data_IF_491436649372
#
_entry.id   IF_491436649372
#
_cell.length_a   1.000
_cell.length_b   1.000
_cell.length_c   1.000
_cell.angle_alpha   90.00
_cell.angle_beta   90.00
_cell.angle_gamma   90.00
#
_symmetry.space_group_name_H-M   'P 1'
#
loop_
_entity.id
_entity.type
_entity.pdbx_description
1 polymer ?
#
# COMPACT_ATOMS: atom_id res chain seq x y z
N UNK A 1 -75.14 -7.96 -3.09
CA UNK A 1 -75.28 -7.70 -1.50
C UNK A 1 -73.88 -7.68 -1.70
N UNK A 2 -72.94 -6.49 -1.76
CA UNK A 2 -71.37 -6.23 -1.72
C UNK A 2 -71.68 -5.45 -0.17
N UNK A 3 -70.40 -6.39 0.45
CA UNK A 3 -69.53 -6.23 1.66
C UNK A 3 -68.38 -5.63 1.40
N UNK A 4 -68.24 -4.28 1.52
CA UNK A 4 -66.85 -3.39 2.13
C UNK A 4 -66.48 -3.71 3.26
N UNK A 5 -64.85 -4.08 3.27
CA UNK A 5 -64.33 -4.31 4.24
C UNK A 5 -62.94 -3.31 4.28
N UNK A 6 -63.33 -1.66 4.82
CA UNK A 6 -62.02 -1.13 4.50
C UNK A 6 -61.34 -0.94 5.87
N UNK A 7 -59.81 -1.15 5.75
CA UNK A 7 -58.93 -0.96 6.04
C UNK A 7 -58.62 0.44 6.70
N UNK A 8 -58.75 0.64 7.72
CA UNK A 8 -58.43 1.76 8.27
C UNK A 8 -56.85 2.57 8.57
N UNK A 9 -56.23 3.42 7.93
CA UNK A 9 -55.18 4.55 7.63
C UNK A 9 -55.10 4.73 9.29
N UNK A 10 -53.42 4.59 10.08
CA UNK A 10 -53.56 5.64 10.89
C UNK A 10 -52.57 6.96 10.53
N UNK A 11 -53.12 7.81 10.80
CA UNK A 11 -52.21 8.60 9.91
C UNK A 11 -51.87 9.39 11.38
N UNK A 12 -50.41 9.85 11.44
CA UNK A 12 -49.50 10.59 12.67
C UNK A 12 -49.21 12.16 12.67
N UNK A 13 -49.85 13.00 13.15
CA UNK A 13 -50.06 14.25 13.03
C UNK A 13 -48.37 15.39 13.83
N UNK A 14 -47.79 15.73 12.60
CA UNK A 14 -46.56 16.44 13.32
C UNK A 14 -46.94 17.71 14.10
N UNK A 15 -46.96 17.95 15.28
CA UNK A 15 -46.85 19.51 15.92
C UNK A 15 -46.62 19.43 17.56
N UNK A 16 -45.18 18.94 17.99
CA UNK A 16 -44.98 19.37 18.83
C UNK A 16 -43.47 19.89 19.03
N UNK A 17 -42.84 20.95 18.58
CA UNK A 17 -41.77 21.57 18.92
C UNK A 17 -42.47 22.41 20.09
N UNK A 18 -41.46 22.65 20.53
CA UNK A 18 -41.66 23.43 21.99
C UNK A 18 -41.61 23.01 23.43
N UNK A 19 -40.11 22.58 23.59
CA UNK A 19 -39.62 22.75 24.98
C UNK A 19 -38.03 22.75 24.59
N UNK A 20 -37.79 23.88 24.22
CA UNK A 20 -36.46 24.52 24.64
C UNK A 20 -36.53 25.17 25.98
N UNK A 21 -35.22 24.81 27.15
CA UNK A 21 -34.37 25.36 27.78
C UNK A 21 -33.63 24.87 28.30
N UNK A 22 -32.27 25.52 29.02
CA UNK A 22 -30.93 25.50 29.44
C UNK A 22 -30.07 24.68 28.87
N UNK A 23 -28.71 25.68 28.37
CA UNK A 23 -28.78 27.07 28.88
C UNK A 23 -27.04 27.37 28.13
N UNK A 24 -27.12 28.85 27.57
CA UNK A 24 -25.69 29.33 27.16
C UNK A 24 -25.21 29.77 28.84
N UNK A 25 -24.37 29.88 28.96
CA UNK A 25 -23.03 30.87 28.25
C UNK A 25 -21.69 31.06 27.79
N UNK A 26 -21.01 31.39 27.07
CA UNK A 26 -19.95 31.87 26.83
C UNK A 26 -19.01 32.87 27.69
N UNK A 27 -17.65 33.11 28.22
CA UNK A 27 -17.62 34.26 28.82
C UNK A 27 -15.83 34.22 28.81
N UNK A 28 -15.08 34.95 28.07
CA UNK A 28 -13.41 35.72 28.12
C UNK A 28 -12.77 35.68 29.41
N UNK A 29 -11.56 35.34 29.48
CA UNK A 29 -10.31 36.22 30.22
C UNK A 29 -9.09 35.47 30.51
N UNK A 30 -8.18 36.13 30.24
CA UNK A 30 -6.15 36.12 29.98
C UNK A 30 -5.49 35.21 31.43
N UNK A 31 -4.45 35.42 31.32
CA UNK A 31 -3.31 35.31 32.62
C UNK A 31 -2.87 33.49 32.86
N UNK A 32 -1.64 33.49 32.06
CA UNK A 32 -0.62 33.84 32.05
C UNK A 32 0.36 32.82 32.71
N UNK A 33 1.76 33.13 32.74
CA UNK A 33 2.87 32.05 33.41
C UNK A 33 3.13 30.31 32.86
N UNK A 34 4.67 30.39 32.60
CA UNK A 34 5.94 30.90 32.25
C UNK A 34 6.74 29.42 31.82
N UNK A 35 7.68 30.48 30.57
CA UNK A 35 8.44 29.30 30.04
C UNK A 35 9.89 29.81 30.13
N UNK A 36 10.79 29.53 30.52
CA UNK A 36 12.02 30.52 30.51
C UNK A 36 13.05 29.82 29.13
N UNK A 37 13.18 30.79 28.38
CA UNK A 37 14.16 31.29 27.34
C UNK A 37 15.39 30.82 27.17
N UNK A 38 16.08 31.05 26.37
CA UNK A 38 17.32 31.97 25.45
C UNK A 38 18.09 31.23 24.43
N UNK A 39 17.90 31.66 23.37
CA UNK A 39 18.38 33.14 22.42
C UNK A 39 19.91 32.56 21.81
N UNK A 40 19.56 32.98 20.22
CA UNK A 40 20.34 32.86 19.23
C UNK A 40 21.26 34.03 19.08
N UNK A 41 22.72 34.15 19.14
CA UNK A 41 23.06 35.28 18.52
C UNK A 41 24.61 34.98 18.14
N UNK A 42 24.40 35.42 16.43
CA UNK A 42 25.63 35.43 15.43
C UNK A 42 26.62 36.52 15.38
N UNK A 43 27.45 36.38 15.30
CA UNK A 43 28.48 36.86 13.91
C UNK A 43 29.83 37.09 13.85
N UNK A 44 30.35 37.05 12.51
CA UNK A 44 31.73 37.37 12.43
C UNK A 44 32.81 36.31 12.17
N UNK A 45 32.88 35.80 10.58
CA UNK A 45 33.80 36.17 9.66
C UNK A 45 35.31 35.93 9.86
N UNK A 46 36.38 35.37 9.68
CA UNK A 46 37.13 35.72 8.48
C UNK A 46 38.01 34.25 7.84
N UNK A 47 38.47 34.55 6.81
CA UNK A 47 39.21 33.74 5.99
C UNK A 47 40.34 33.16 6.06
N UNK A 48 41.05 32.57 5.78
CA UNK A 48 42.65 32.32 4.26
C UNK A 48 43.36 30.94 5.11
N UNK A 49 43.69 30.29 4.12
CA UNK A 49 44.93 29.53 4.41
C UNK A 49 46.19 30.34 3.80
N UNK A 50 46.98 29.80 4.47
CA UNK A 50 47.94 28.72 2.91
C UNK A 50 48.88 27.99 3.67
N UNK A 51 49.37 27.02 2.79
CA UNK A 51 50.68 26.03 3.38
C UNK A 51 52.24 26.32 2.72
N UNK A 52 52.86 26.20 2.60
CA UNK A 52 53.92 25.11 3.63
C UNK A 52 55.45 25.21 3.44
N UNK A 53 56.13 25.27 4.57
CA UNK A 53 57.37 24.89 4.16
C UNK A 53 58.00 24.56 5.76
N UNK A 54 58.71 23.50 5.61
CA UNK A 54 60.23 22.76 6.20
C UNK A 54 60.46 23.43 7.51
N UNK A 55 61.11 22.72 8.60
CA UNK A 55 61.91 21.93 8.93
C UNK A 55 61.84 21.05 10.19
N UNK A 56 61.73 19.74 10.48
CA UNK A 56 62.93 19.01 10.80
C UNK A 56 62.79 18.47 12.19
N UNK A 57 63.30 17.14 12.11
CA UNK A 57 63.68 15.92 13.76
C UNK A 57 62.47 15.49 13.93
N UNK A 58 62.78 14.07 14.15
CA UNK A 58 62.47 12.54 14.10
C UNK A 58 61.88 12.33 15.56
N UNK A 59 60.80 11.88 15.92
CA UNK A 59 61.05 10.55 16.32
C UNK A 59 60.15 9.57 16.94
N UNK A 60 60.46 8.56 16.81
CA UNK A 60 59.84 7.34 16.59
C UNK A 60 59.06 6.72 17.59
N UNK A 61 57.64 6.61 16.77
CA UNK A 61 55.72 5.80 17.68
C UNK A 61 56.23 4.78 17.53
N UNK A 62 56.60 4.06 18.60
CA UNK A 62 56.13 2.61 18.81
C UNK A 62 54.78 2.13 18.77
N UNK A 63 54.45 0.66 18.34
CA UNK A 63 53.26 0.54 18.04
C UNK A 63 52.94 -0.62 19.32
N UNK A 64 52.31 -0.11 20.50
CA UNK A 64 51.87 -1.34 21.37
C UNK A 64 51.93 -1.25 22.88
N UNK A 65 51.27 -0.77 23.51
CA UNK A 65 50.81 -0.79 24.97
C UNK A 65 49.46 -1.25 24.92
N UNK A 66 49.03 -2.63 24.82
CA UNK A 66 48.29 -3.31 25.43
C UNK A 66 48.93 -3.94 27.07
N UNK A 67 47.93 -3.64 27.76
CA UNK A 67 48.35 -3.71 29.66
C UNK A 67 48.26 -5.42 29.67
N UNK A 68 49.41 -5.54 30.43
CA UNK A 68 49.27 -7.28 30.91
C UNK A 68 49.22 -7.76 32.19
N UNK A 69 47.96 -8.07 31.94
CA UNK A 69 47.53 -9.13 33.77
C UNK A 69 48.62 -9.94 34.32
N UNK A 70 49.24 -9.46 35.62
CA UNK A 70 49.76 -10.97 36.08
C UNK A 70 49.83 -12.40 36.26
N UNK A 71 48.85 -13.02 35.57
CA UNK A 71 48.10 -14.19 34.89
C UNK A 71 48.39 -14.65 33.94
N UNK A 72 49.07 -13.84 33.01
CA UNK A 72 49.11 -14.17 31.40
C UNK A 72 48.13 -14.05 30.58
N UNK A 73 47.02 -13.52 31.10
CA UNK A 73 45.50 -12.99 30.41
C UNK A 73 45.76 -11.64 29.94
N UNK A 74 45.97 -11.19 28.92
CA UNK A 74 45.87 -10.01 27.94
C UNK A 74 44.70 -8.97 28.28
N UNK A 75 44.15 -8.46 28.42
CA UNK A 75 42.76 -7.78 28.64
C UNK A 75 43.41 -6.69 27.35
N UNK A 76 42.66 -6.92 26.25
CA UNK A 76 42.30 -6.12 25.30
C UNK A 76 41.10 -5.45 25.67
N UNK A 77 40.65 -3.55 25.93
CA UNK A 77 39.74 -3.02 25.87
C UNK A 77 38.47 -3.81 25.41
N UNK A 78 37.77 -4.09 25.76
CA UNK A 78 36.47 -4.74 25.30
C UNK A 78 35.49 -3.54 25.17
N UNK A 79 35.44 -3.63 23.55
CA UNK A 79 34.48 -3.36 22.68
C UNK A 79 34.39 -3.47 21.40
N UNK A 80 35.61 -3.75 20.84
CA UNK A 80 36.31 -3.59 19.58
C UNK A 80 35.55 -4.94 19.00
N UNK A 81 34.28 -5.40 19.33
CA UNK A 81 33.76 -5.67 18.63
C UNK A 81 32.47 -5.03 17.74
N UNK A 82 34.18 -4.54 17.28
CA UNK A 82 33.82 -3.67 15.49
C UNK A 82 33.42 -4.23 14.73
N UNK A 83 31.96 -5.56 14.40
CA UNK A 83 32.06 -6.47 13.58
C UNK A 83 32.54 -5.39 12.34
N UNK A 84 33.51 -6.13 11.65
CA UNK A 84 33.79 -5.11 10.41
C UNK A 84 33.24 -5.11 9.23
N UNK A 85 32.98 -3.82 9.23
CA UNK A 85 31.47 -3.30 8.58
C UNK A 85 32.48 -3.25 6.97
N UNK A 86 32.25 -4.70 6.02
CA UNK A 86 32.46 -5.08 5.10
C UNK A 86 32.00 -4.01 4.18
N UNK A 87 33.11 -3.07 3.87
CA UNK A 87 32.48 -1.99 2.77
C UNK A 87 31.64 -2.79 1.95
N UNK A 88 30.10 -2.42 1.65
CA UNK A 88 30.04 -3.52 0.00
C UNK A 88 30.67 -2.70 -1.31
N UNK A 89 31.23 -3.60 -1.22
CA UNK A 89 32.32 -3.76 -2.90
C UNK A 89 32.13 -2.95 -3.69
N UNK A 90 33.09 -1.65 -3.41
CA UNK A 90 33.23 -0.69 -4.13
C UNK A 90 33.21 -1.09 -5.42
N UNK A 91 32.49 -1.33 -6.29
CA UNK A 91 32.38 -1.61 -7.96
C UNK A 91 31.54 -2.82 -8.09
N UNK A 92 30.56 -2.66 -7.24
CA UNK A 92 28.93 -3.64 -7.33
C UNK A 92 28.10 -2.87 -8.01
N UNK A 93 28.21 -3.28 -9.36
CA UNK A 93 26.96 -2.45 -10.00
C UNK A 93 25.93 -3.03 -9.34
N UNK A 94 24.53 -2.50 -8.57
CA UNK A 94 23.76 -3.04 -8.14
C UNK A 94 22.78 -3.54 -9.30
N UNK A 95 23.46 -5.58 -9.70
CA UNK A 95 23.00 -5.87 -11.07
C UNK A 95 21.37 -5.81 -10.70
N UNK A 96 20.39 -5.42 -11.74
CA UNK A 96 19.38 -5.03 -11.96
C UNK A 96 18.45 -5.29 -10.67
N UNK A 97 18.29 -4.06 -9.74
CA UNK A 97 18.50 -4.14 -8.63
C UNK A 97 17.01 -5.06 -8.17
N UNK A 98 16.68 -5.67 -7.08
CA UNK A 98 15.44 -6.72 -7.03
C UNK A 98 13.77 -5.52 -6.78
N UNK A 99 14.32 -4.10 -7.15
CA UNK A 99 13.36 -3.78 -6.80
C UNK A 99 12.89 -3.46 -8.65
N UNK A 100 13.63 -3.70 -9.67
CA UNK A 100 13.77 -4.14 -10.90
C UNK A 100 12.40 -5.46 -11.40
N UNK A 101 12.56 -6.36 -10.76
CA UNK A 101 11.61 -7.12 -10.26
C UNK A 101 10.45 -6.30 -9.69
N UNK A 102 9.34 -6.79 -9.22
CA UNK A 102 7.79 -6.07 -8.28
C UNK A 102 7.91 -4.40 -9.23
N UNK A 103 8.51 -4.02 -10.25
CA UNK A 103 7.93 -2.69 -10.35
C UNK A 103 6.97 -2.82 -11.03
N UNK A 104 6.86 -3.49 -12.50
CA UNK A 104 5.11 -4.08 -13.17
C UNK A 104 4.28 -4.18 -12.13
N UNK A 105 4.39 -5.04 -11.19
CA UNK A 105 3.34 -4.94 -10.24
C UNK A 105 2.71 -3.86 -9.63
N UNK A 106 4.00 -3.10 -8.94
CA UNK A 106 3.59 -1.83 -8.32
C UNK A 106 3.30 -0.67 -9.20
N UNK A 107 3.48 -0.88 -10.32
CA UNK A 107 2.73 0.10 -11.75
C UNK A 107 1.42 -0.15 -11.71
N UNK A 108 0.82 -1.43 -11.50
CA UNK A 108 -0.23 -1.85 -11.99
C UNK A 108 -1.29 -2.27 -10.61
N UNK A 109 -0.38 -1.76 -9.56
CA UNK A 109 -1.05 -1.60 -7.81
C UNK A 109 -1.40 -0.07 -8.37
N UNK A 110 -0.51 0.96 -8.42
CA UNK A 110 -0.58 2.21 -8.68
C UNK A 110 -1.96 2.70 -9.33
N UNK A 111 -1.92 2.00 -10.99
CA UNK A 111 -2.87 2.01 -11.97
C UNK A 111 -4.14 1.91 -10.91
N UNK A 112 -4.45 0.83 -10.28
CA UNK A 112 -5.47 0.32 -9.53
C UNK A 112 -6.26 1.15 -8.60
N UNK A 113 -5.20 2.23 -7.71
CA UNK A 113 -5.48 2.94 -6.52
C UNK A 113 -6.16 4.05 -7.33
N UNK A 114 -5.89 4.79 -8.39
CA UNK A 114 -6.34 5.53 -9.32
C UNK A 114 -7.38 4.81 -9.94
N UNK A 115 -7.99 4.15 -10.58
CA UNK A 115 -9.28 3.59 -10.71
C UNK A 115 -10.17 3.74 -9.47
N UNK A 116 -9.83 3.27 -8.63
CA UNK A 116 -11.05 3.48 -7.39
C UNK A 116 -10.90 5.22 -7.02
N UNK A 117 -9.96 5.96 -7.24
CA UNK A 117 -10.09 7.12 -7.08
C UNK A 117 -10.76 7.52 -8.07
N UNK A 118 -10.86 6.90 -9.41
CA UNK A 118 -11.78 7.61 -10.42
C UNK A 118 -13.20 7.11 -10.26
N UNK A 119 -13.19 6.23 -9.57
CA UNK A 119 -14.59 5.75 -8.97
C UNK A 119 -15.32 6.52 -7.45
N UNK A 120 -14.51 6.77 -6.93
CA UNK A 120 -15.04 7.61 -6.16
C UNK A 120 -15.15 9.37 -6.37
N UNK A 121 -14.61 9.63 -7.75
CA UNK A 121 -14.84 10.98 -8.30
C UNK A 121 -16.38 11.19 -9.05
N UNK A 122 -16.49 9.96 -9.79
CA UNK A 122 -17.73 9.92 -10.30
C UNK A 122 -18.73 9.49 -9.22
N UNK A 123 -19.14 8.34 -8.21
CA UNK A 123 -20.30 9.34 -6.80
C UNK A 123 -20.22 10.31 -6.38
N UNK A 124 -18.96 11.17 -6.39
CA UNK A 124 -19.57 12.55 -5.57
C UNK A 124 -20.12 13.08 -7.20
N UNK A 125 -19.63 12.81 -8.28
CA UNK A 125 -20.18 14.26 -9.16
C UNK A 125 -21.76 13.58 -9.22
N UNK A 126 -22.07 12.08 -9.36
CA UNK A 126 -23.24 11.55 -9.08
C UNK A 126 -24.11 12.27 -8.11
N UNK A 127 -23.53 12.24 -7.32
CA UNK A 127 -24.13 13.06 -5.77
C UNK A 127 -24.87 14.55 -5.87
N UNK A 128 -23.87 14.99 -6.73
CA UNK A 128 -24.56 16.57 -7.04
C UNK A 128 -25.29 16.33 -8.25
N UNK A 129 -24.73 15.85 -9.72
CA UNK A 129 -26.29 15.88 -10.26
C UNK A 129 -27.28 15.17 -10.37
N UNK A 130 -27.37 14.53 -9.37
CA UNK A 130 -28.83 13.77 -8.52
C UNK A 130 -29.09 14.66 -7.23
N UNK A 131 -28.61 15.54 -6.66
CA UNK A 131 -29.19 16.28 -5.60
C UNK A 131 -28.70 15.15 -4.65
N UNK A 132 -28.25 13.90 -4.59
CA UNK A 132 -28.10 12.96 -3.29
C UNK A 132 -27.48 13.22 -1.95
N UNK A 133 -27.85 14.01 -0.51
CA UNK A 133 -27.04 14.65 -0.38
C UNK A 133 -26.40 13.50 0.62
N UNK A 134 -24.90 13.71 1.77
CA UNK A 134 -24.79 12.56 2.62
C UNK A 134 -25.72 12.46 3.80
N UNK A 135 -25.83 11.77 4.71
CA UNK A 135 -25.49 10.48 4.83
C UNK A 135 -26.29 9.60 3.81
N UNK A 136 -27.33 9.85 2.61
CA UNK A 136 -28.04 9.63 1.72
C UNK A 136 -27.62 8.34 0.78
N UNK A 137 -27.67 6.85 0.49
CA UNK A 137 -27.56 6.34 -0.69
C UNK A 137 -28.25 5.59 -1.14
N UNK A 138 -29.50 5.91 -1.16
CA UNK A 138 -30.61 5.69 -2.26
C UNK A 138 -31.33 7.41 -2.71
N UNK A 139 -31.59 6.90 -3.92
CA UNK A 139 -32.42 7.97 -4.74
C UNK A 139 -32.44 8.06 -6.10
N UNK A 140 -32.23 9.04 -6.61
CA UNK A 140 -32.38 8.54 -8.30
C UNK A 140 -31.62 6.95 -8.79
N UNK A 141 -32.15 6.20 -9.77
CA UNK A 141 -31.69 4.61 -9.75
C UNK A 141 -29.97 4.95 -10.46
N UNK A 142 -30.16 6.29 -11.08
CA UNK A 142 -28.82 5.90 -11.97
C UNK A 142 -27.82 6.42 -10.92
N UNK A 143 -28.01 7.06 -9.84
CA UNK A 143 -27.35 7.58 -8.64
C UNK A 143 -26.60 6.03 -7.61
N UNK A 144 -27.85 5.33 -7.56
CA UNK A 144 -27.82 4.14 -6.84
C UNK A 144 -26.89 3.04 -7.62
N UNK A 145 -26.81 2.94 -9.11
CA UNK A 145 -25.93 1.74 -9.85
C UNK A 145 -24.48 2.53 -9.60
N UNK A 146 -24.02 3.48 -9.69
CA UNK A 146 -23.06 4.43 -9.95
C UNK A 146 -22.15 3.66 -8.31
N UNK A 147 -23.08 4.02 -7.36
CA UNK A 147 -22.75 4.08 -5.74
C UNK A 147 -22.68 2.55 -5.92
N UNK A 148 -23.50 1.75 -6.35
CA UNK A 148 -23.14 0.23 -6.04
C UNK A 148 -21.71 -0.03 -7.07
N UNK A 149 -21.49 0.44 -8.02
CA UNK A 149 -20.82 -0.20 -8.82
C UNK A 149 -19.52 0.44 -7.96
N UNK A 150 -19.06 1.73 -7.48
CA UNK A 150 -18.15 1.96 -6.80
C UNK A 150 -17.51 0.87 -5.28
N UNK A 151 -19.16 1.11 -4.79
CA UNK A 151 -19.08 0.26 -3.71
C UNK A 151 -18.48 -1.41 -3.57
N UNK A 152 -18.98 -2.27 -4.97
CA UNK A 152 -18.69 -3.39 -5.26
C UNK A 152 -17.03 -3.54 -5.59
N UNK A 153 -16.71 -2.25 -6.43
CA UNK A 153 -14.68 -2.56 -7.33
C UNK A 153 -13.98 -2.02 -5.56
N UNK A 154 -14.63 -1.27 -4.49
CA UNK A 154 -13.75 -0.98 -2.75
C UNK A 154 -13.57 -2.70 -2.67
N UNK A 155 -15.04 -3.55 -2.21
CA UNK A 155 -14.98 -4.65 -1.39
C UNK A 155 -14.25 -5.47 -2.42
N UNK A 156 -13.74 -5.39 -3.89
CA UNK A 156 -13.36 -6.88 -3.84
C UNK A 156 -11.52 -6.53 -4.45
N UNK A 157 -11.41 -4.96 -4.39
CA UNK A 157 -10.12 -4.04 -4.41
C UNK A 157 -9.25 -4.81 -3.36
N UNK A 158 -8.91 -4.93 -1.91
CA UNK A 158 -8.18 -5.48 -1.18
C UNK A 158 -8.11 -6.83 -1.83
N UNK A 159 -8.64 -8.11 -2.33
CA UNK A 159 -8.23 -9.34 -2.59
C UNK A 159 -7.69 -9.13 -4.08
N UNK A 160 -7.78 -8.17 -4.75
CA UNK A 160 -7.19 -8.25 -6.23
C UNK A 160 -5.89 -8.10 -5.43
N UNK A 161 -5.67 -7.05 -4.71
CA UNK A 161 -4.34 -6.42 -4.53
C UNK A 161 -3.19 -7.70 -3.77
N UNK A 162 -4.15 -8.24 -3.07
CA UNK A 162 -3.17 -9.49 -2.15
C UNK A 162 -3.02 -10.33 -3.20
N UNK A 163 -4.03 -10.96 -4.15
CA UNK A 163 -3.75 -11.60 -4.90
C UNK A 163 -2.65 -11.73 -5.88
N UNK A 164 -2.63 -10.78 -6.46
CA UNK A 164 -1.53 -9.76 -7.21
C UNK A 164 -0.24 -9.92 -6.78
N UNK A 165 0.00 -9.52 -5.69
CA UNK A 165 1.51 -9.50 -4.62
C UNK A 165 1.68 -10.89 -4.37
N UNK A 166 1.28 -12.06 -4.16
CA UNK A 166 0.94 -13.26 -3.81
C UNK A 166 1.62 -13.81 -5.56
N UNK A 167 0.68 -13.63 -6.35
CA UNK A 167 1.37 -14.42 -7.44
C UNK A 167 2.49 -13.74 -8.26
N UNK A 168 2.54 -12.39 -7.92
CA UNK A 168 3.86 -11.49 -8.47
C UNK A 168 5.35 -12.17 -7.89
N UNK A 169 5.23 -12.27 -6.11
CA UNK A 169 6.17 -12.57 -5.25
C UNK A 169 6.71 -13.91 -6.09
N UNK A 170 5.65 -15.01 -5.28
CA UNK A 170 5.38 -16.54 -5.72
C UNK A 170 5.56 -16.93 -6.68
N UNK A 171 5.69 -16.42 -7.92
CA UNK A 171 5.30 -17.54 -9.06
C UNK A 171 5.88 -16.41 -10.51
N UNK A 172 5.44 -15.73 -11.09
CA UNK A 172 6.17 -14.71 -12.07
C UNK A 172 5.25 -13.90 -12.25
N UNK A 173 6.37 -12.35 -12.18
CA UNK A 173 5.83 -10.69 -12.05
C UNK A 173 5.58 -10.66 -13.30
N UNK A 174 5.50 -11.12 -14.54
CA UNK A 174 4.99 -10.60 -15.98
C UNK A 174 3.42 -11.08 -15.76
N UNK A 175 3.29 -12.65 -16.02
CA UNK A 175 1.96 -12.95 -15.81
C UNK A 175 1.00 -12.10 -14.82
N UNK A 176 1.74 -11.83 -13.51
CA UNK A 176 0.85 -11.29 -12.33
C UNK A 176 0.64 -9.39 -13.13
N UNK A 177 1.73 -9.69 -13.80
CA UNK A 177 0.89 -7.93 -13.88
C UNK A 177 0.50 -8.22 -15.15
N UNK A 178 0.31 -8.65 -16.07
CA UNK A 178 -0.38 -8.76 -17.22
C UNK A 178 -2.13 -9.39 -16.59
N UNK A 179 -2.11 -9.96 -16.15
CA UNK A 179 -3.81 -10.51 -15.13
C UNK A 179 -3.87 -9.57 -13.94
N UNK A 180 -3.22 -8.66 -13.73
CA UNK A 180 -3.86 -7.44 -13.26
C UNK A 180 -3.98 -6.47 -13.75
N UNK A 181 -3.03 -6.01 -14.82
CA UNK A 181 -3.97 -4.74 -15.81
C UNK A 181 -4.99 -5.23 -16.46
N UNK A 182 -5.11 -7.05 -16.98
CA UNK A 182 -6.53 -6.72 -17.49
C UNK A 182 -7.88 -7.20 -16.54
N UNK A 183 -7.70 -7.09 -15.11
CA UNK A 183 -8.32 -6.80 -14.04
C UNK A 183 -8.97 -5.80 -13.76
N UNK A 184 -7.82 -4.77 -14.24
CA UNK A 184 -8.27 -3.52 -14.16
C UNK A 184 -9.37 -2.44 -14.94
N UNK A 185 -8.89 -3.49 -16.24
CA UNK A 185 -9.27 -3.08 -17.58
C UNK A 185 -10.88 -3.72 -17.23
N UNK A 186 -11.19 -4.86 -16.60
CA UNK A 186 -12.21 -5.43 -16.90
C UNK A 186 -13.02 -4.41 -15.76
N UNK A 187 -12.64 -3.94 -14.75
CA UNK A 187 -13.53 -3.35 -13.90
C UNK A 187 -13.59 -1.96 -14.18
N UNK A 188 -13.01 -1.10 -14.71
CA UNK A 188 -13.67 -0.02 -15.68
C UNK A 188 -14.25 -0.27 -16.65
N UNK A 189 -14.51 -1.46 -16.95
CA UNK A 189 -15.82 -1.91 -18.18
C UNK A 189 -17.06 -2.18 -17.31
N UNK A 190 -16.48 -2.82 -16.50
CA UNK A 190 -18.04 -3.44 -15.78
C UNK A 190 -18.46 -1.88 -14.50
N UNK A 191 -17.78 -1.02 -14.20
CA UNK A 191 -18.23 0.49 -13.86
C UNK A 191 -19.02 1.04 -14.80
N UNK A 192 -18.85 1.22 -16.29
CA UNK A 192 -19.33 1.99 -17.26
C UNK A 192 -20.03 1.25 -17.36
N UNK A 193 -20.77 -0.13 -17.84
CA UNK A 193 -21.30 -0.84 -18.26
C UNK A 193 -22.73 -0.95 -17.05
N UNK A 194 -22.42 -1.04 -15.91
CA UNK A 194 -23.05 -1.06 -14.56
C UNK A 194 -24.22 0.53 -14.87
N UNK A 195 -22.94 1.82 -14.70
CA UNK A 195 -23.72 2.81 -14.57
C UNK A 195 -24.55 3.53 -15.71
N UNK A 196 -24.66 2.67 -17.30
CA UNK A 196 -25.50 2.31 -17.29
C UNK A 196 -26.59 1.60 -17.54
N UNK A 197 -26.62 0.25 -17.41
CA UNK A 197 -27.76 -0.40 -17.20
C UNK A 197 -27.34 -1.50 -16.01
N UNK A 198 -28.10 -1.96 -15.18
CA UNK A 198 -28.38 -3.48 -14.46
C UNK A 198 -27.85 -4.39 -15.00
N UNK A 199 -27.85 -4.73 -16.64
CA UNK A 199 -27.77 -5.90 -17.17
C UNK A 199 -26.46 -5.69 -17.49
N UNK A 200 -25.50 -4.57 -18.31
CA UNK A 200 -24.90 -4.43 -19.13
C UNK A 200 -23.33 -4.27 -17.87
N UNK A 201 -23.75 -5.02 -16.55
CA UNK A 201 -22.29 -5.03 -15.68
C UNK A 201 -21.73 -6.40 -16.23
N UNK A 202 -23.17 -7.61 -16.29
CA UNK A 202 -22.78 -9.26 -15.76
C UNK A 202 -21.81 -9.61 -17.24
N UNK A 203 -21.43 -9.50 -18.30
CA UNK A 203 -20.20 -9.36 -18.65
C UNK A 203 -19.09 -9.05 -18.49
N UNK A 204 -18.57 -7.98 -18.17
CA UNK A 204 -17.23 -7.63 -17.22
C UNK A 204 -17.54 -7.81 -16.24
N UNK A 205 -18.22 -8.63 -15.21
CA UNK A 205 -18.34 -9.13 -14.09
C UNK A 205 -17.78 -10.31 -14.44
N UNK A 206 -18.46 -11.20 -15.18
CA UNK A 206 -17.75 -12.61 -15.68
C UNK A 206 -16.17 -12.89 -16.09
N UNK A 207 -16.01 -11.84 -16.60
CA UNK A 207 -14.69 -11.40 -17.22
C UNK A 207 -13.66 -11.25 -16.18
N UNK A 208 -13.91 -9.83 -15.28
CA UNK A 208 -12.80 -9.70 -14.32
C UNK A 208 -13.10 -10.92 -12.97
N UNK A 209 -14.26 -11.40 -12.77
CA UNK A 209 -13.68 -12.48 -11.92
C UNK A 209 -13.46 -13.83 -12.51
N UNK A 210 -12.92 -14.35 -13.50
CA UNK A 210 -12.30 -15.35 -14.57
C UNK A 210 -10.84 -15.06 -14.33
N UNK A 211 -10.53 -13.28 -14.48
CA UNK A 211 -9.01 -13.15 -14.52
C UNK A 211 -8.66 -12.76 -13.02
N UNK A 212 -9.36 -13.09 -12.05
CA UNK A 212 -9.42 -12.81 -10.26
C UNK A 212 -9.05 -14.19 -9.77
N UNK A 213 -9.98 -15.25 -10.13
CA UNK A 213 -9.46 -16.63 -9.86
C UNK A 213 -8.58 -17.32 -10.73
N UNK A 214 -7.95 -16.40 -12.08
CA UNK A 214 -6.84 -17.04 -12.51
C UNK A 214 -5.60 -16.74 -11.04
N UNK A 215 -5.61 -15.19 -10.78
CA UNK A 215 -4.32 -14.53 -9.99
C UNK A 215 -4.43 -15.20 -8.70
N UNK A 216 -5.91 -16.49 -8.43
CA UNK A 216 -5.82 -16.83 -7.06
C UNK A 216 -4.64 -18.32 -7.20
N UNK A 217 -5.52 -18.60 -8.34
CA UNK A 217 -4.54 -19.96 -8.90
C UNK A 217 -3.22 -19.85 -8.56
N UNK A 218 -2.92 -18.81 -9.37
CA UNK A 218 -1.45 -18.52 -9.66
C UNK A 218 -0.61 -18.32 -8.42
N UNK A 219 -1.38 -17.41 -7.44
CA UNK A 219 -0.81 -17.46 -5.73
C UNK A 219 -0.99 -19.15 -5.06
N UNK A 220 -1.75 -19.39 -4.96
CA UNK A 220 -1.69 -20.86 -4.59
C UNK A 220 -0.64 -21.59 -5.31
N UNK A 221 -0.47 -21.65 -6.67
CA UNK A 221 0.16 -22.53 -6.77
C UNK A 221 1.71 -21.95 -6.56
N UNK A 222 1.84 -20.68 -7.06
CA UNK A 222 3.22 -20.25 -6.61
C UNK A 222 3.95 -20.58 -5.11
N UNK A 223 2.87 -20.52 -4.07
CA UNK A 223 3.32 -20.35 -2.36
C UNK A 223 3.07 -22.36 -2.38
N UNK A 224 2.44 -22.82 -2.69
CA UNK A 224 3.08 -24.59 -3.01
C UNK A 224 4.24 -24.75 -3.31
N UNK A 225 4.47 -24.65 -4.39
CA UNK A 225 5.66 -24.43 -5.11
C UNK A 225 6.76 -24.17 -4.37
N UNK A 226 7.00 -23.16 -3.64
CA UNK A 226 7.65 -22.60 -2.90
C UNK A 226 7.56 -23.57 -1.56
N UNK A 227 6.93 -23.75 -0.40
CA UNK A 227 6.61 -24.19 0.45
C UNK A 227 7.08 -25.69 0.22
N UNK A 228 6.94 -26.22 -0.93
CA UNK A 228 7.40 -27.84 -1.02
C UNK A 228 8.86 -27.35 -1.46
N UNK A 229 9.39 -26.80 -1.90
CA UNK A 229 11.32 -26.81 -2.37
C UNK A 229 11.56 -26.50 -0.91
N UNK A 230 10.51 -25.87 0.03
CA UNK A 230 11.51 -25.42 0.91
C UNK A 230 11.22 -26.72 2.19
N UNK A 231 10.27 -27.18 2.23
CA UNK A 231 9.45 -28.47 2.93
C UNK A 231 10.81 -29.97 2.73
N UNK A 232 10.08 -29.87 0.95
CA UNK A 232 10.71 -31.53 0.70
C UNK A 232 11.61 -31.51 -0.32
N UNK A 233 12.51 -30.64 -0.44
CA UNK A 233 13.67 -30.31 -1.40
C UNK A 233 13.46 -30.62 -2.37
N UNK A 234 11.84 -30.89 -3.12
CA UNK A 234 11.24 -31.05 -4.52
C UNK A 234 11.06 -29.84 -5.40
N UNK A 235 12.11 -30.08 -6.63
CA UNK A 235 11.53 -29.06 -7.62
C UNK A 235 10.02 -29.36 -8.24
N UNK A 236 8.99 -28.68 -7.38
CA UNK A 236 7.90 -29.04 -8.17
C UNK A 236 7.37 -28.55 -9.74
N UNK A 237 8.02 -27.24 -9.77
CA UNK A 237 8.00 -26.47 -11.06
C UNK A 237 8.69 -27.10 -11.89
N UNK A 238 10.16 -27.74 -11.83
CA UNK A 238 10.85 -28.13 -12.90
C UNK A 238 10.49 -29.58 -13.23
N UNK A 239 9.90 -30.60 -12.44
CA UNK A 239 9.05 -31.70 -12.27
C UNK A 239 7.95 -31.50 -13.49
N UNK A 240 7.06 -30.19 -13.47
CA UNK A 240 6.09 -30.06 -13.80
C UNK A 240 6.60 -29.56 -15.86
N UNK A 241 7.39 -28.75 -15.66
CA UNK A 241 8.46 -28.19 -17.02
C UNK A 241 8.50 -30.09 -17.57
N UNK A 242 9.53 -30.67 -17.04
CA UNK A 242 9.95 -31.84 -17.88
C UNK A 242 8.89 -32.96 -18.24
N UNK A 243 7.48 -32.67 -17.15
CA UNK A 243 6.57 -33.66 -18.11
C UNK A 243 5.42 -32.95 -18.98
N UNK A 244 5.53 -31.64 -18.87
CA UNK A 244 5.12 -30.84 -20.33
C UNK A 244 6.33 -31.30 -21.36
N UNK A 245 7.34 -31.43 -21.48
CA UNK A 245 8.30 -31.60 -22.50
C UNK A 245 8.83 -30.72 -22.56
N UNK A 246 8.68 -29.25 -22.38
CA UNK A 246 9.32 -27.86 -22.36
C UNK A 246 10.53 -27.68 -21.99
N UNK A 247 11.24 -29.19 -21.77
CA UNK A 247 13.13 -28.83 -21.89
C UNK A 247 13.13 -29.34 -23.56
N UNK A 248 12.93 -29.60 -23.79
CA UNK A 248 13.07 -30.04 -25.78
C UNK A 248 12.85 -28.94 -26.71
N UNK A 249 13.02 -27.98 -26.05
CA UNK A 249 13.23 -26.45 -27.29
C UNK A 249 14.03 -25.76 -26.88
N UNK A 250 15.39 -26.30 -26.40
CA UNK A 250 16.71 -25.35 -26.28
C UNK A 250 17.11 -26.06 -27.30
#
# INVERSE_FOLDING_TARGET
MESNTRTEVLETDPSSELQEMQSSPSDTTDLDESDPDFVVGSSASSSSSPAPSTEGEEDAKDPGSGWIGRNGLVWFSTNEETLCFSQPARGVTPGPTRYAILVWVAAVTVLGVLEQAYFSLKVIYARRKYSVPPPATTGHPDFERVFRAQANCSEYFPLFVITLWLAGLFFSQALSAMLGFLYIYGRYQYFHGYAESAQGRLAPLYFTAKVQWGLIGLSVFGVLCSMSRLHLGVDLLGSLCEVLGLNQLE
#
